data_IF_890754619289
#
_entry.id   IF_890754619289
#
_cell.length_a   1.000
_cell.length_b   1.000
_cell.length_c   1.000
_cell.angle_alpha   90.00
_cell.angle_beta   90.00
_cell.angle_gamma   90.00
#
_symmetry.space_group_name_H-M   'P 1'
#
loop_
_entity.id
_entity.type
_entity.pdbx_description
1 polymer ?
#
# COMPACT_ATOMS: atom_id res chain seq x y z
N UNK A 1 -17.83 6.23 -3.24
CA UNK A 1 -16.67 6.16 -2.79
C UNK A 1 -16.07 7.77 -2.02
N UNK A 2 -16.04 8.86 -3.10
CA UNK A 2 -16.11 10.09 -2.71
C UNK A 2 -17.26 10.55 -1.66
N UNK A 3 -18.40 10.19 -2.03
CA UNK A 3 -19.65 10.79 -0.45
C UNK A 3 -19.33 9.84 0.90
N UNK A 4 -18.62 8.80 0.33
CA UNK A 4 -18.69 7.94 1.81
C UNK A 4 -17.67 8.17 2.16
N UNK A 5 -16.35 8.64 1.77
CA UNK A 5 -15.31 9.84 2.52
C UNK A 5 -15.85 10.85 2.87
N UNK A 6 -17.01 11.51 2.38
CA UNK A 6 -17.62 12.48 3.17
C UNK A 6 -18.11 12.53 3.68
N UNK A 7 -18.70 11.38 3.57
CA UNK A 7 -20.02 11.35 5.32
C UNK A 7 -19.13 10.81 6.19
N UNK A 8 -18.15 10.13 6.44
CA UNK A 8 -17.36 10.33 6.97
C UNK A 8 -16.35 11.20 8.09
N UNK A 9 -16.17 12.12 7.11
CA UNK A 9 -15.53 13.60 7.75
C UNK A 9 -16.11 14.67 7.13
N UNK A 10 -17.37 14.48 7.33
CA UNK A 10 -18.46 15.74 7.59
C UNK A 10 -18.41 15.65 9.08
N UNK A 11 -18.41 16.86 10.02
CA UNK A 11 -18.49 17.01 11.71
C UNK A 11 -19.50 16.74 11.88
N UNK A 12 -21.26 16.19 11.13
CA UNK A 12 -22.00 15.37 11.94
C UNK A 12 -21.63 14.28 12.51
N UNK A 13 -20.76 13.28 12.09
CA UNK A 13 -20.80 12.10 12.83
C UNK A 13 -20.29 12.46 14.59
N UNK A 14 -21.14 12.09 15.50
CA UNK A 14 -20.85 11.60 16.76
C UNK A 14 -19.41 10.94 17.23
N UNK A 15 -18.74 10.53 16.15
CA UNK A 15 -17.47 9.99 16.03
C UNK A 15 -16.51 10.79 16.16
N UNK A 16 -16.59 12.24 16.20
CA UNK A 16 -15.22 13.26 16.21
C UNK A 16 -14.45 13.24 17.55
N UNK A 17 -15.79 12.90 18.65
CA UNK A 17 -14.59 13.02 19.73
C UNK A 17 -14.00 11.45 20.56
N UNK A 18 -14.37 10.47 18.76
CA UNK A 18 -13.90 9.54 19.50
C UNK A 18 -12.67 9.13 18.51
N UNK A 19 -12.35 10.02 17.33
CA UNK A 19 -11.49 9.58 16.35
C UNK A 19 -10.12 10.35 16.89
N UNK A 20 -9.09 9.97 17.50
CA UNK A 20 -7.77 10.70 17.77
C UNK A 20 -6.84 10.06 16.57
N UNK A 21 -7.05 9.80 15.45
CA UNK A 21 -5.70 9.35 14.19
C UNK A 21 -6.73 8.95 13.49
N UNK A 22 -6.59 9.57 12.21
CA UNK A 22 -7.31 9.00 11.10
C UNK A 22 -5.96 8.75 10.11
N UNK A 23 -5.86 7.32 9.49
CA UNK A 23 -4.89 7.23 8.65
C UNK A 23 -5.42 7.41 7.15
N UNK A 24 -5.10 7.35 6.38
CA UNK A 24 -5.76 7.32 4.62
C UNK A 24 -4.30 6.91 3.50
N UNK A 25 -4.50 5.26 3.21
CA UNK A 25 -3.73 5.90 2.00
C UNK A 25 -4.64 4.70 0.73
N UNK A 26 -3.93 4.94 -0.16
CA UNK A 26 -4.62 4.63 -1.81
C UNK A 26 -3.43 5.30 -2.79
N UNK A 27 -4.06 5.38 -4.36
CA UNK A 27 -3.34 5.61 -5.20
C UNK A 27 -3.56 6.91 -6.41
N UNK A 28 -4.87 7.96 -5.33
CA UNK A 28 -5.16 8.74 -6.14
C UNK A 28 -5.11 10.16 -5.38
N UNK A 29 -4.39 10.74 -5.71
CA UNK A 29 -4.20 11.84 -4.82
C UNK A 29 -4.93 13.32 -4.54
N UNK A 30 -5.24 13.36 -2.42
CA UNK A 30 -6.49 14.55 -2.72
C UNK A 30 -5.62 15.22 -3.07
N UNK A 31 -5.55 15.87 -4.20
CA UNK A 31 -5.41 17.88 -4.00
C UNK A 31 -5.90 18.22 -3.21
N UNK A 32 -5.29 19.21 -2.15
CA UNK A 32 -5.57 20.07 -1.25
C UNK A 32 -6.82 21.01 -1.62
N UNK A 33 -7.52 21.25 -2.90
CA UNK A 33 -8.05 22.55 -3.46
C UNK A 33 -8.99 22.04 -4.28
N UNK A 34 -10.72 21.93 -3.95
CA UNK A 34 -11.82 21.88 -4.41
C UNK A 34 -12.65 20.91 -5.02
N UNK A 35 -12.37 19.60 -4.11
CA UNK A 35 -12.85 18.14 -4.50
C UNK A 35 -14.29 18.05 -3.66
N UNK A 36 -14.48 19.15 -2.52
CA UNK A 36 -15.11 18.89 -1.06
C UNK A 36 -15.43 20.23 -0.68
N UNK A 37 -16.42 21.04 -1.13
CA UNK A 37 -16.98 22.31 -0.69
C UNK A 37 -17.13 21.91 1.20
N UNK A 38 -17.42 21.17 1.37
CA UNK A 38 -18.16 20.40 2.93
C UNK A 38 -17.26 20.07 3.92
N UNK A 39 -15.65 19.68 3.26
CA UNK A 39 -14.42 19.61 3.79
C UNK A 39 -14.13 20.69 4.61
N UNK A 40 -13.75 22.12 3.43
CA UNK A 40 -13.29 23.05 3.93
C UNK A 40 -13.84 23.70 4.69
N UNK A 41 -15.62 23.66 5.08
CA UNK A 41 -16.34 24.22 6.02
C UNK A 41 -16.15 23.36 7.11
N UNK A 42 -15.78 22.06 7.57
CA UNK A 42 -15.38 21.49 8.37
C UNK A 42 -13.95 21.87 8.95
N UNK A 43 -13.63 22.11 10.05
CA UNK A 43 -12.31 22.29 10.72
C UNK A 43 -11.66 21.40 10.24
N UNK A 44 -11.17 21.21 9.07
CA UNK A 44 -10.80 19.99 8.46
C UNK A 44 -8.85 20.72 7.93
N UNK A 45 -8.14 21.46 8.68
CA UNK A 45 -7.57 22.32 8.31
C UNK A 45 -5.82 21.79 8.65
N UNK A 46 -6.14 20.71 8.93
CA UNK A 46 -4.71 19.91 9.87
C UNK A 46 -4.18 18.56 8.84
N UNK A 47 -4.45 18.08 7.79
CA UNK A 47 -4.41 17.34 6.90
C UNK A 47 -2.83 17.23 6.38
N UNK A 48 -2.11 16.52 6.84
CA UNK A 48 -0.88 16.32 6.49
C UNK A 48 -0.36 15.72 5.61
N UNK A 49 0.20 16.11 3.94
CA UNK A 49 0.33 15.34 2.99
C UNK A 49 1.77 14.78 3.36
N UNK A 50 2.32 13.29 3.85
CA UNK A 50 2.84 12.85 4.41
C UNK A 50 3.38 11.87 3.15
N UNK A 51 2.58 11.81 1.81
CA UNK A 51 2.46 10.49 1.06
C UNK A 51 4.05 10.35 0.28
N UNK A 52 4.81 11.52 -0.16
CA UNK A 52 6.37 11.19 -0.75
C UNK A 52 7.23 11.67 0.24
N UNK A 53 7.24 12.07 2.22
CA UNK A 53 8.49 12.07 2.89
C UNK A 53 8.92 10.65 2.91
N UNK A 54 10.06 10.83 3.11
CA UNK A 54 11.14 10.23 2.76
C UNK A 54 10.71 9.03 4.60
N UNK A 55 10.72 9.77 5.77
CA UNK A 55 10.02 9.01 6.70
C UNK A 55 9.12 7.70 6.32
N UNK A 56 8.01 7.78 5.66
CA UNK A 56 6.71 7.35 5.79
C UNK A 56 6.83 6.21 3.98
N UNK A 57 8.14 6.58 3.46
CA UNK A 57 8.35 6.00 1.83
C UNK A 57 7.99 4.29 2.00
N UNK A 58 8.41 3.80 3.09
CA UNK A 58 8.04 2.51 2.90
C UNK A 58 6.84 1.87 3.37
N UNK A 59 5.76 2.49 4.19
CA UNK A 59 4.61 2.45 5.10
C UNK A 59 3.74 1.98 3.81
N UNK A 60 3.44 1.84 2.72
CA UNK A 60 2.54 1.05 1.63
C UNK A 60 2.78 0.04 1.11
N UNK A 61 4.08 -0.82 1.47
CA UNK A 61 4.71 -2.26 1.57
C UNK A 61 5.90 -2.59 1.91
N UNK A 62 5.83 -3.73 1.66
CA UNK A 62 7.16 -4.24 2.25
C UNK A 62 8.54 -4.16 1.74
N UNK A 63 9.37 -4.19 3.26
CA UNK A 63 10.60 -4.10 2.83
C UNK A 63 11.24 -5.31 2.52
N UNK A 64 12.51 -5.24 2.03
CA UNK A 64 12.90 -6.95 2.10
C UNK A 64 13.47 -7.86 3.61
N UNK A 65 13.30 -6.98 4.55
CA UNK A 65 13.66 -7.76 5.94
C UNK A 65 11.87 -8.42 6.31
N UNK A 66 11.04 -7.09 6.23
CA UNK A 66 9.63 -7.25 6.40
C UNK A 66 8.93 -8.50 5.70
N UNK A 67 9.25 -8.54 3.92
CA UNK A 67 9.26 -9.85 3.49
C UNK A 67 9.60 -11.01 4.10
N UNK A 68 11.14 -11.12 4.39
CA UNK A 68 11.92 -12.43 4.81
C UNK A 68 11.05 -12.52 6.46
N UNK A 69 11.01 -11.77 6.98
CA UNK A 69 10.59 -11.71 8.32
C UNK A 69 9.49 -12.49 9.11
N UNK A 70 7.62 -11.61 7.94
CA UNK A 70 6.94 -12.42 7.80
C UNK A 70 6.54 -13.30 7.26
N UNK A 71 6.97 -13.26 5.88
CA UNK A 71 6.61 -14.67 4.90
C UNK A 71 7.87 -15.26 4.88
N UNK A 72 8.54 -15.63 5.38
CA UNK A 72 9.88 -16.41 5.14
C UNK A 72 9.71 -18.39 5.02
N UNK A 73 8.54 -18.74 5.86
CA UNK A 73 7.76 -19.72 5.79
C UNK A 73 6.95 -20.15 4.34
N UNK A 74 6.51 -19.05 4.35
CA UNK A 74 5.55 -19.52 2.62
C UNK A 74 6.89 -18.71 1.70
N UNK A 75 7.74 -18.66 1.83
CA UNK A 75 8.36 -18.42 0.53
C UNK A 75 9.04 -19.78 0.56
N UNK A 76 9.43 -19.87 1.74
CA UNK A 76 10.16 -21.69 1.85
C UNK A 76 9.28 -22.78 1.10
N UNK A 77 7.85 -22.78 1.17
CA UNK A 77 7.15 -23.04 0.76
C UNK A 77 6.85 -23.44 -0.93
N UNK A 78 6.80 -22.10 -1.02
CA UNK A 78 7.05 -21.71 -2.70
C UNK A 78 7.94 -22.25 -3.33
N UNK A 79 9.18 -21.91 -2.59
CA UNK A 79 10.27 -22.57 -3.19
C UNK A 79 10.15 -24.22 -3.58
N UNK A 80 9.16 -24.84 -2.47
CA UNK A 80 9.71 -26.02 -2.99
C UNK A 80 8.68 -26.63 -3.58
N UNK A 81 7.27 -25.71 -4.32
CA UNK A 81 6.18 -26.08 -5.11
C UNK A 81 7.07 -26.00 -6.56
N UNK A 82 7.84 -24.80 -6.63
CA UNK A 82 8.57 -24.19 -7.60
C UNK A 82 9.99 -24.88 -8.26
N UNK A 83 10.09 -26.46 -7.31
CA UNK A 83 11.48 -26.49 -7.43
C UNK A 83 13.16 -25.63 -7.72
N UNK A 84 12.49 -24.91 -6.50
CA UNK A 84 14.00 -23.28 -6.42
C UNK A 84 14.49 -23.80 -4.85
N UNK A 85 15.55 -23.07 -4.98
CA UNK A 85 16.39 -22.96 -3.80
C UNK A 85 15.86 -21.68 -2.90
N UNK A 86 15.82 -21.22 -1.85
CA UNK A 86 15.41 -20.18 -1.13
C UNK A 86 16.14 -19.18 -1.88
N UNK A 87 16.97 -18.59 -1.91
CA UNK A 87 17.85 -17.52 -2.54
C UNK A 87 17.59 -17.41 -3.81
N UNK A 88 16.89 -18.52 -4.51
CA UNK A 88 16.44 -18.11 -5.87
C UNK A 88 15.01 -17.77 -6.17
N UNK A 89 14.10 -18.01 -5.11
CA UNK A 89 12.67 -17.47 -4.99
C UNK A 89 13.44 -15.74 -4.23
N UNK A 90 13.98 -15.67 -3.63
CA UNK A 90 13.91 -14.10 -3.25
C UNK A 90 14.42 -13.09 -4.18
N UNK A 91 15.49 -13.77 -5.39
CA UNK A 91 15.79 -12.72 -6.35
C UNK A 91 14.56 -12.52 -7.36
N UNK A 92 13.82 -13.87 -7.65
CA UNK A 92 13.16 -13.79 -8.44
C UNK A 92 11.74 -12.65 -7.85
N UNK A 93 11.40 -12.69 -6.78
CA UNK A 93 10.76 -11.93 -5.77
C UNK A 93 11.26 -10.45 -6.45
N UNK A 94 12.18 -10.27 -5.95
CA UNK A 94 12.84 -8.86 -5.87
C UNK A 94 12.67 -8.21 -7.08
N UNK A 95 13.30 -9.48 -8.11
CA UNK A 95 13.21 -8.67 -9.81
C UNK A 95 11.73 -8.35 -10.09
N UNK A 96 10.95 -9.45 -9.38
CA UNK A 96 9.37 -9.19 -10.23
C UNK A 96 8.32 -7.88 -9.49
N UNK A 97 8.83 -8.21 -8.09
CA UNK A 97 7.57 -6.91 -7.11
C UNK A 97 8.24 -6.07 -6.61
N UNK A 98 9.79 -5.75 -6.23
CA UNK A 98 10.47 -4.40 -5.76
C UNK A 98 11.08 -3.32 -5.97
N UNK A 99 9.55 -3.24 -6.64
CA UNK A 99 9.54 -2.11 -7.85
C UNK A 99 9.01 -0.15 -7.06
N UNK A 100 8.52 -0.23 -6.50
CA UNK A 100 7.34 0.72 -5.72
C UNK A 100 8.48 1.72 -4.95
N UNK A 101 8.64 2.97 -5.55
CA UNK A 101 9.40 3.79 -4.62
C UNK A 101 8.63 5.03 -4.69
N UNK A 102 8.71 5.49 -3.08
CA UNK A 102 7.51 6.61 -2.90
C UNK A 102 8.47 7.70 -2.65
N UNK A 103 9.90 7.80 -2.24
CA UNK A 103 11.02 8.66 -2.32
C UNK A 103 12.04 8.27 -2.88
N UNK A 104 12.69 9.24 -3.79
CA UNK A 104 13.65 9.01 -3.75
C UNK A 104 15.30 8.56 -3.25
N UNK A 105 14.98 8.59 -2.48
CA UNK A 105 16.24 8.71 -1.32
C UNK A 105 15.61 7.94 -0.18
N UNK A 106 14.46 7.05 -0.74
CA UNK A 106 14.56 5.94 0.54
C UNK A 106 14.52 4.79 -0.52
N UNK A 107 13.68 3.36 0.52
CA UNK A 107 14.56 1.99 0.04
C UNK A 107 12.79 1.08 -0.56
N UNK A 108 13.52 0.99 -1.92
CA UNK A 108 12.13 0.36 -2.54
C UNK A 108 11.07 -0.92 -1.96
N UNK A 109 10.28 -0.66 -2.06
CA UNK A 109 9.40 -1.72 -1.22
C UNK A 109 8.96 -2.86 -2.16
N UNK A 110 7.87 -3.83 -1.85
CA UNK A 110 7.07 -4.77 -2.74
C UNK A 110 5.43 -4.06 -2.85
N UNK A 111 5.43 -4.47 -3.63
CA UNK A 111 3.38 -4.47 -3.45
C UNK A 111 2.86 -5.30 -2.87
N UNK A 112 2.02 -5.11 -1.62
CA UNK A 112 1.67 -6.04 -0.82
C UNK A 112 0.47 -7.38 -1.79
N UNK A 113 0.04 -6.44 -2.74
CA UNK A 113 -0.99 -7.10 -3.66
C UNK A 113 -0.26 -8.54 -4.29
N UNK A 114 1.18 -8.01 -5.17
CA UNK A 114 1.70 -8.88 -5.80
C UNK A 114 2.39 -10.17 -4.92
N UNK A 115 2.87 -9.64 -3.47
CA UNK A 115 3.51 -10.55 -2.77
C UNK A 115 2.16 -11.48 -2.46
N UNK A 116 1.10 -11.15 -1.95
CA UNK A 116 0.13 -12.01 -1.47
C UNK A 116 -0.90 -13.15 -2.49
N UNK A 117 -0.51 -12.20 -3.78
CA UNK A 117 -0.62 -13.08 -4.89
C UNK A 117 0.45 -13.89 -5.85
N UNK A 118 1.38 -13.67 -5.75
CA UNK A 118 2.08 -14.47 -5.83
C UNK A 118 2.26 -16.53 -4.72
N UNK A 119 2.08 -15.82 -3.59
CA UNK A 119 1.85 -16.92 -2.49
C UNK A 119 0.69 -17.43 -2.32
N UNK A 120 -0.48 -17.21 -2.71
CA UNK A 120 -2.03 -17.44 -2.92
C UNK A 120 -1.24 -18.45 -4.42
N UNK A 121 -0.98 -17.80 -5.39
CA UNK A 121 -1.50 -18.69 -6.80
C UNK A 121 0.44 -19.87 -6.66
N UNK A 122 1.21 -19.55 -5.99
CA UNK A 122 2.23 -20.36 -6.23
C UNK A 122 2.62 -19.88 -7.50
N UNK A 123 2.67 -19.13 -8.46
CA UNK A 123 3.04 -18.63 -9.75
C UNK A 123 3.78 -17.30 -9.72
N UNK A 124 4.68 -16.87 -10.30
CA UNK A 124 5.17 -15.53 -10.50
C UNK A 124 3.58 -14.98 -12.07
N UNK A 125 3.36 -13.69 -11.85
CA UNK A 125 2.79 -13.37 -12.80
C UNK A 125 2.31 -11.66 -12.93
N UNK A 126 2.09 -11.08 -13.68
CA UNK A 126 1.90 -9.64 -13.69
C UNK A 126 0.92 -9.06 -12.40
N UNK A 127 0.62 -9.85 -11.48
CA UNK A 127 0.10 -9.06 -10.43
C UNK A 127 0.02 -7.62 -9.88
N UNK A 128 0.61 -7.08 -10.32
CA UNK A 128 1.19 -5.44 -10.09
C UNK A 128 0.00 -4.86 -11.10
N UNK A 129 -0.11 -5.36 -12.49
CA UNK A 129 -0.40 -4.64 -13.52
C UNK A 129 -2.28 -5.06 -13.15
N UNK A 130 -1.87 -6.26 -12.52
CA UNK A 130 -3.74 -6.10 -12.49
C UNK A 130 -4.35 -5.67 -11.37
N UNK A 131 -3.66 -5.09 -10.32
CA UNK A 131 -4.17 -4.37 -9.47
C UNK A 131 -4.65 -2.92 -9.76
N UNK A 132 -3.55 -2.23 -11.12
CA UNK A 132 -3.73 -1.35 -11.50
C UNK A 132 -4.81 -0.81 -12.23
N UNK A 133 -5.13 -1.93 -12.91
CA UNK A 133 -6.50 -2.23 -14.18
C UNK A 133 -7.90 -2.32 -13.63
N UNK A 134 -8.60 -1.29 -13.57
CA UNK A 134 -10.25 -1.42 -13.17
C UNK A 134 -11.10 -2.18 -14.09
N UNK A 135 -10.82 -3.26 -13.59
CA UNK A 135 -11.90 -4.09 -13.62
C UNK A 135 -13.13 -3.45 -13.91
N UNK A 136 -13.52 -3.40 -15.51
CA UNK A 136 -15.36 -2.52 -15.80
C UNK A 136 -15.99 -3.45 -14.92
#
# INVERSE_FOLDING_TARGET
MVSTLESLFSGDTALDEHLRFIFITGVSKFSKISAFPKIESSNMNNLDDISLTQEYATLCGYTQQELEGYFGDALNTLACSLNLCTEAINTKTKQWYNGYCFNENAQRVYNPHSILSLLRHKAFGNFWFQSATPTV
#
